data_IF_629854826381
#
_entry.id   IF_629854826381
#
_cell.length_a   1.000
_cell.length_b   1.000
_cell.length_c   1.000
_cell.angle_alpha   90.00
_cell.angle_beta   90.00
_cell.angle_gamma   90.00
#
_symmetry.space_group_name_H-M   'P 1'
#
loop_
_entity.id
_entity.type
_entity.pdbx_description
1 polymer ?
#
# COMPACT_ATOMS: atom_id res chain seq x y z
N UNK A 1 32.96 71.43 -17.42
CA UNK A 1 33.91 70.96 -16.10
C UNK A 1 33.91 71.71 -14.68
N UNK A 2 33.59 70.62 -14.15
CA UNK A 2 33.36 71.32 -12.81
C UNK A 2 33.63 69.79 -11.67
N UNK A 3 34.61 70.00 -11.16
CA UNK A 3 35.25 68.83 -9.82
C UNK A 3 33.99 68.89 -8.99
N UNK A 4 33.65 68.26 -8.09
CA UNK A 4 33.22 67.66 -7.06
C UNK A 4 34.30 68.06 -6.01
N UNK A 5 33.79 68.41 -4.95
CA UNK A 5 34.75 68.72 -3.51
C UNK A 5 34.36 67.19 -2.64
N UNK A 6 35.42 67.34 -2.13
CA UNK A 6 36.18 66.38 -0.82
C UNK A 6 35.05 66.08 0.11
N UNK A 7 34.91 65.04 0.75
CA UNK A 7 33.62 64.93 1.87
C UNK A 7 34.42 64.99 3.41
N UNK A 8 33.79 66.22 4.17
CA UNK A 8 33.70 66.30 5.44
C UNK A 8 34.47 65.23 6.73
N UNK A 9 35.27 65.42 7.08
CA UNK A 9 35.83 64.02 8.11
C UNK A 9 34.52 64.71 9.38
N UNK A 10 33.94 63.73 10.26
CA UNK A 10 33.53 63.67 11.16
C UNK A 10 33.82 64.36 12.66
N UNK A 11 33.17 65.18 13.38
CA UNK A 11 33.52 65.66 14.93
C UNK A 11 34.35 64.58 15.65
N UNK A 12 35.27 65.15 16.53
CA UNK A 12 35.71 64.18 17.19
C UNK A 12 34.81 64.11 19.22
N UNK A 13 33.47 64.68 18.73
CA UNK A 13 32.75 64.40 20.33
C UNK A 13 31.73 63.37 20.53
N UNK A 14 31.71 62.50 20.35
CA UNK A 14 30.96 61.52 20.87
C UNK A 14 31.51 60.64 21.75
N UNK A 15 30.67 60.20 22.77
CA UNK A 15 31.04 58.86 23.95
C UNK A 15 31.51 57.21 23.04
N UNK A 16 32.04 56.65 23.63
CA UNK A 16 32.23 55.32 22.80
C UNK A 16 30.99 54.38 22.58
N UNK A 17 30.66 54.21 22.19
CA UNK A 17 29.40 53.20 22.02
C UNK A 17 30.09 51.74 22.03
N UNK A 18 29.75 50.83 23.15
CA UNK A 18 29.66 49.65 23.64
C UNK A 18 29.62 48.78 22.58
N UNK A 19 30.26 47.79 22.33
CA UNK A 19 30.71 46.89 20.96
C UNK A 19 29.96 45.65 21.74
N UNK A 20 28.53 45.28 21.20
CA UNK A 20 27.65 44.66 21.69
C UNK A 20 27.93 43.63 20.50
N UNK A 21 28.70 42.37 20.55
CA UNK A 21 28.88 41.12 19.84
C UNK A 21 27.25 40.91 19.21
N UNK A 22 27.43 40.58 17.81
CA UNK A 22 26.33 40.25 16.61
C UNK A 22 25.99 38.84 17.36
N UNK A 23 24.57 38.81 18.07
CA UNK A 23 24.23 37.62 18.15
C UNK A 23 23.91 36.23 16.89
N UNK A 24 24.60 35.54 17.16
CA UNK A 24 24.69 34.33 16.00
C UNK A 24 23.00 34.21 15.64
N UNK A 25 22.36 35.13 14.17
CA UNK A 25 20.92 34.16 14.00
C UNK A 25 21.32 32.12 13.79
N UNK A 26 20.64 31.53 14.65
CA UNK A 26 20.58 29.98 14.21
C UNK A 26 19.59 29.86 12.92
N UNK A 27 20.65 29.49 12.25
CA UNK A 27 20.98 28.81 10.65
C UNK A 27 19.11 28.02 10.74
N UNK A 28 18.65 28.67 9.66
CA UNK A 28 17.43 27.97 9.19
C UNK A 28 17.17 26.77 8.65
N UNK A 29 17.28 25.72 9.14
CA UNK A 29 17.23 24.46 8.36
C UNK A 29 17.00 23.10 9.55
N UNK A 30 15.96 23.42 10.28
CA UNK A 30 15.97 22.08 11.43
C UNK A 30 14.12 22.58 12.16
N UNK A 31 13.77 22.67 11.14
CA UNK A 31 12.22 22.31 11.81
C UNK A 31 12.13 21.53 13.41
N UNK A 32 11.62 22.49 14.58
CA UNK A 32 11.41 21.18 15.45
C UNK A 32 10.34 20.53 15.46
N UNK A 33 10.34 19.34 15.74
CA UNK A 33 8.80 18.56 15.92
C UNK A 33 8.00 19.29 17.72
N UNK A 34 6.33 19.72 17.63
CA UNK A 34 6.55 20.47 18.63
C UNK A 34 6.64 19.03 19.76
N UNK A 35 7.24 19.77 20.60
CA UNK A 35 7.04 18.98 22.45
C UNK A 35 5.77 19.71 22.70
N UNK A 36 4.79 18.22 22.86
CA UNK A 36 3.82 18.43 24.08
C UNK A 36 4.05 19.13 25.26
N UNK A 37 2.89 20.53 25.31
CA UNK A 37 2.81 20.94 26.57
C UNK A 37 2.60 20.25 27.68
N UNK A 38 3.36 20.20 28.68
CA UNK A 38 2.51 19.71 30.13
C UNK A 38 1.82 20.65 30.42
N UNK A 39 0.60 20.05 30.70
CA UNK A 39 -0.69 20.91 31.47
C UNK A 39 -2.32 20.75 31.37
N UNK A 40 -2.95 19.70 30.64
CA UNK A 40 -4.03 19.63 31.26
C UNK A 40 -4.89 18.51 31.73
N UNK A 41 -5.74 18.42 32.39
CA UNK A 41 -6.36 17.30 33.45
C UNK A 41 -6.65 16.41 32.71
N UNK A 42 -5.97 14.70 33.48
CA UNK A 42 -6.54 13.37 32.92
C UNK A 42 -7.91 13.35 32.25
N UNK A 43 -7.90 13.18 31.05
CA UNK A 43 -9.31 12.16 30.04
C UNK A 43 -8.60 11.41 29.75
N UNK A 44 -9.08 10.14 29.51
CA UNK A 44 -8.42 9.16 29.21
C UNK A 44 -8.51 8.72 27.92
N UNK A 45 -7.24 9.21 27.12
CA UNK A 45 -7.03 9.06 25.70
C UNK A 45 -6.87 7.42 25.20
N UNK A 46 -7.45 6.77 24.73
CA UNK A 46 -7.27 6.08 23.64
C UNK A 46 -5.85 6.21 23.00
N UNK A 47 -4.68 5.12 22.70
CA UNK A 47 -3.61 5.66 21.84
C UNK A 47 -4.28 5.40 21.01
N UNK A 48 -3.76 6.70 19.82
CA UNK A 48 -3.76 7.33 18.41
C UNK A 48 -3.12 6.19 17.85
N UNK A 49 -4.26 5.39 16.83
CA UNK A 49 -3.18 3.97 15.94
C UNK A 49 -2.38 4.89 15.08
N UNK A 50 -1.24 4.80 15.44
CA UNK A 50 -0.28 5.19 14.31
C UNK A 50 0.00 4.14 13.25
N UNK A 51 -0.28 4.07 11.91
CA UNK A 51 -0.31 3.00 11.00
C UNK A 51 0.87 2.66 10.83
N UNK A 52 1.17 1.14 10.57
CA UNK A 52 2.15 0.06 10.19
C UNK A 52 2.92 0.73 8.58
N UNK A 53 3.81 1.23 8.38
CA UNK A 53 4.46 1.94 6.99
C UNK A 53 4.46 0.11 6.57
N UNK A 54 4.03 0.03 5.45
CA UNK A 54 3.72 -1.22 4.30
C UNK A 54 2.50 -1.87 4.72
N UNK A 55 1.31 -1.58 5.14
CA UNK A 55 -0.07 -2.20 4.86
C UNK A 55 -0.24 -0.41 4.44
N UNK A 56 -1.29 -0.86 3.45
CA UNK A 56 -2.05 0.51 2.83
C UNK A 56 -2.99 1.04 3.96
N UNK A 57 -2.71 1.79 4.80
CA UNK A 57 -3.13 2.62 5.58
C UNK A 57 -3.32 3.63 4.87
N UNK A 58 -4.78 4.05 4.48
CA UNK A 58 -5.27 5.48 4.96
C UNK A 58 -4.56 6.32 5.81
N UNK A 59 -3.89 7.33 5.72
CA UNK A 59 -3.12 8.34 6.42
C UNK A 59 -5.00 8.51 7.69
N UNK A 60 -3.71 8.13 8.93
CA UNK A 60 -4.47 8.51 10.15
C UNK A 60 -5.54 9.97 10.21
N UNK A 61 -6.63 9.72 10.12
CA UNK A 61 -7.58 11.20 9.71
C UNK A 61 -7.38 11.72 10.90
N UNK A 62 -6.95 13.06 10.85
CA UNK A 62 -6.86 14.12 11.95
C UNK A 62 -8.30 13.59 12.60
N UNK A 63 -8.65 13.70 14.35
CA UNK A 63 -9.47 13.70 14.82
C UNK A 63 -10.65 14.25 15.16
N UNK A 64 -10.55 16.02 13.89
CA UNK A 64 -11.42 16.56 13.59
C UNK A 64 -12.39 16.23 12.79
N UNK A 65 -11.79 15.08 11.64
CA UNK A 65 -12.52 14.58 10.89
C UNK A 65 -13.96 13.85 11.18
N UNK A 66 -15.13 14.95 11.38
CA UNK A 66 -16.25 13.53 12.21
C UNK A 66 -16.21 12.66 11.32
N UNK A 67 -15.77 11.41 12.26
CA UNK A 67 -16.67 10.07 12.15
C UNK A 67 -17.76 9.98 11.31
N UNK A 68 -18.24 10.19 9.56
CA UNK A 68 -19.22 10.11 9.43
C UNK A 68 -19.28 8.32 9.11
N UNK A 69 -20.80 8.34 9.55
CA UNK A 69 -21.16 6.74 9.54
C UNK A 69 -20.63 5.94 8.46
N UNK A 70 -20.02 4.92 8.50
CA UNK A 70 -19.76 4.25 7.01
C UNK A 70 -20.87 3.30 6.71
N UNK A 71 -22.48 4.33 6.52
CA UNK A 71 -23.33 3.21 6.25
C UNK A 71 -23.75 2.77 4.54
N UNK A 72 -23.37 1.45 4.86
CA UNK A 72 -23.73 0.82 3.50
C UNK A 72 -24.61 1.16 2.97
N UNK A 73 -25.31 1.32 1.86
CA UNK A 73 -26.55 1.83 1.43
C UNK A 73 -27.65 0.34 1.44
N UNK A 74 -28.96 0.86 1.83
CA UNK A 74 -29.74 -0.03 2.74
C UNK A 74 -30.35 -0.94 1.96
N UNK A 75 -29.78 -1.11 0.23
CA UNK A 75 -30.20 -2.04 -0.94
C UNK A 75 -29.02 -3.08 -0.49
N UNK A 76 -28.18 -3.79 -0.10
CA UNK A 76 -27.79 -4.78 -0.26
C UNK A 76 -28.16 -6.22 -0.87
N UNK A 77 -28.32 -6.87 -1.28
CA UNK A 77 -29.02 -8.22 -1.81
C UNK A 77 -28.86 -9.38 -0.61
N UNK A 78 -27.98 -9.05 0.19
CA UNK A 78 -27.17 -10.03 1.10
C UNK A 78 -27.72 -9.17 2.23
N UNK A 79 -28.64 -10.01 3.31
CA UNK A 79 -28.71 -9.30 5.06
C UNK A 79 -27.48 -9.30 5.79
N UNK A 80 -26.64 -8.30 5.76
CA UNK A 80 -25.51 -8.18 6.80
C UNK A 80 -25.93 -8.54 7.82
N UNK A 81 -24.59 -9.09 8.65
CA UNK A 81 -25.07 -9.85 9.84
C UNK A 81 -25.31 -8.55 11.17
N UNK A 82 -26.03 -8.41 12.00
CA UNK A 82 -26.38 -7.22 12.62
C UNK A 82 -25.96 -7.26 13.73
N UNK A 83 -24.35 -7.81 14.27
CA UNK A 83 -23.70 -7.37 15.28
C UNK A 83 -22.42 -7.29 14.26
N UNK A 84 -21.56 -6.22 15.09
CA UNK A 84 -20.46 -5.64 14.93
C UNK A 84 -19.53 -6.41 14.35
N UNK A 85 -19.26 -7.66 15.21
CA UNK A 85 -18.07 -8.74 14.82
C UNK A 85 -18.33 -9.56 13.84
N UNK A 86 -19.95 -10.19 13.60
CA UNK A 86 -20.36 -10.65 12.63
C UNK A 86 -20.02 -9.76 11.13
N UNK A 87 -19.95 -8.46 11.28
CA UNK A 87 -19.67 -7.63 9.92
C UNK A 87 -17.90 -7.57 10.05
N UNK A 88 -17.36 -7.43 10.98
CA UNK A 88 -16.08 -7.76 10.69
C UNK A 88 -15.38 -8.72 10.33
N UNK A 89 -16.04 -10.40 11.19
CA UNK A 89 -15.97 -11.58 10.17
C UNK A 89 -16.04 -11.71 9.36
N UNK A 90 -17.06 -11.45 8.24
CA UNK A 90 -17.62 -11.21 7.10
C UNK A 90 -16.99 -10.29 6.16
N UNK A 91 -16.55 -9.09 6.50
CA UNK A 91 -15.06 -8.34 5.80
C UNK A 91 -13.62 -9.63 5.85
N UNK A 92 -13.24 -10.12 6.70
CA UNK A 92 -12.44 -10.91 7.17
C UNK A 92 -12.14 -11.54 6.32
N UNK A 93 -13.41 -12.51 5.83
CA UNK A 93 -13.95 -13.18 4.82
C UNK A 93 -13.64 -13.47 3.99
N UNK A 94 -14.47 -12.21 3.17
CA UNK A 94 -14.24 -11.20 1.83
C UNK A 94 -12.81 -11.16 1.83
N UNK A 95 -11.95 -10.76 2.77
CA UNK A 95 -10.87 -10.26 2.18
C UNK A 95 -9.78 -11.32 2.04
N UNK A 96 -9.84 -11.89 2.99
CA UNK A 96 -9.06 -13.65 2.66
C UNK A 96 -8.98 -14.58 1.55
N UNK A 97 -10.45 -14.80 1.05
CA UNK A 97 -11.49 -15.72 0.16
C UNK A 97 -10.81 -15.21 -1.14
N UNK A 98 -11.22 -13.62 -1.46
CA UNK A 98 -11.12 -13.35 -2.74
C UNK A 98 -9.42 -12.62 -2.70
N UNK A 99 -9.27 -12.19 -1.83
CA UNK A 99 -7.75 -12.05 -2.32
C UNK A 99 -7.19 -12.61 -2.66
N UNK A 100 -6.89 -14.10 -1.90
CA UNK A 100 -6.59 -15.18 -2.11
C UNK A 100 -6.56 -16.03 -3.01
N UNK A 101 -7.77 -16.04 -4.02
CA UNK A 101 -8.37 -16.67 -5.08
C UNK A 101 -7.88 -15.78 -6.07
N UNK A 102 -7.45 -13.96 -6.32
CA UNK A 102 -7.27 -13.01 -7.10
C UNK A 102 -5.97 -13.66 -7.96
N UNK A 103 -5.03 -14.42 -7.94
CA UNK A 103 -3.84 -14.91 -8.29
C UNK A 103 -4.35 -15.76 -9.45
N UNK A 104 -5.26 -17.06 -8.87
CA UNK A 104 -5.85 -17.86 -9.82
C UNK A 104 -6.84 -17.00 -11.05
N UNK A 105 -7.80 -16.19 -10.59
CA UNK A 105 -8.66 -15.48 -11.62
C UNK A 105 -7.45 -14.47 -12.60
N UNK A 106 -6.28 -13.97 -12.09
CA UNK A 106 -5.11 -13.65 -12.77
C UNK A 106 -4.56 -14.22 -13.36
N UNK A 107 -4.23 -15.11 -13.43
CA UNK A 107 -3.72 -16.77 -14.61
C UNK A 107 -4.81 -17.08 -15.28
N UNK A 108 -5.91 -17.16 -14.85
CA UNK A 108 -6.98 -17.22 -16.15
C UNK A 108 -7.21 -16.21 -17.02
N UNK A 109 -7.21 -15.14 -16.56
CA UNK A 109 -7.37 -13.67 -17.43
C UNK A 109 -6.35 -13.91 -18.41
N UNK A 110 -4.79 -14.57 -17.60
CA UNK A 110 -3.71 -14.09 -18.78
C UNK A 110 -3.87 -14.98 -20.22
N UNK A 111 -4.61 -15.81 -20.00
CA UNK A 111 -4.93 -16.97 -21.93
C UNK A 111 -5.23 -15.17 -22.71
N UNK A 112 -5.99 -14.36 -22.43
CA UNK A 112 -6.93 -13.44 -23.23
C UNK A 112 -6.07 -12.10 -22.94
N UNK A 113 -5.94 -11.94 -22.09
CA UNK A 113 -5.62 -10.51 -21.78
C UNK A 113 -3.32 -10.27 -21.52
N UNK A 114 -2.99 -9.74 -22.09
CA UNK A 114 -1.51 -9.06 -21.77
C UNK A 114 -1.64 -8.41 -20.44
N UNK A 115 -0.62 -8.74 -19.68
CA UNK A 115 -0.18 -8.46 -18.27
C UNK A 115 -0.65 -6.75 -17.88
N UNK A 116 -0.03 -6.53 -18.17
CA UNK A 116 0.15 -4.36 -17.82
C UNK A 116 -1.59 -4.49 -18.66
N UNK A 117 -2.45 -5.13 -19.92
CA UNK A 117 -3.87 -4.62 -19.90
C UNK A 117 -5.17 -4.97 -18.76
N UNK A 118 -4.36 -6.13 -18.66
CA UNK A 118 -5.21 -7.11 -17.35
C UNK A 118 -5.12 -5.76 -16.57
N UNK A 119 -3.96 -6.02 -15.79
CA UNK A 119 -3.95 -4.97 -14.69
C UNK A 119 -4.52 -3.92 -14.65
N UNK A 120 -4.20 -2.96 -16.03
CA UNK A 120 -4.53 -1.78 -16.44
C UNK A 120 -6.53 -1.77 -16.50
N UNK A 121 -7.05 -2.18 -17.40
CA UNK A 121 -8.26 -2.46 -17.42
C UNK A 121 -9.15 -2.63 -15.94
N UNK A 122 -8.85 -3.38 -15.18
CA UNK A 122 -9.60 -4.48 -14.25
C UNK A 122 -9.31 -3.01 -13.26
N UNK A 123 -8.20 -2.39 -12.65
CA UNK A 123 -8.51 -1.12 -12.01
C UNK A 123 -8.99 -0.30 -12.61
N UNK A 124 -8.90 -0.04 -13.48
CA UNK A 124 -9.39 1.81 -13.93
C UNK A 124 -10.61 1.47 -14.00
N UNK A 125 -11.64 0.33 -14.76
CA UNK A 125 -12.68 0.40 -14.48
C UNK A 125 -13.37 -0.07 -12.78
N UNK A 126 -12.66 -0.97 -11.87
CA UNK A 126 -13.03 -0.93 -11.03
C UNK A 126 -12.94 0.34 -9.81
N UNK A 127 -12.02 1.18 -10.74
CA UNK A 127 -11.76 2.33 -9.41
C UNK A 127 -12.91 3.76 -10.12
N UNK A 128 -13.33 3.73 -11.39
CA UNK A 128 -14.14 4.61 -12.24
C UNK A 128 -15.50 3.85 -11.18
N UNK A 129 -16.22 2.49 -11.07
CA UNK A 129 -17.30 2.14 -10.25
C UNK A 129 -17.24 2.51 -8.98
N UNK A 130 -16.23 2.07 -7.99
CA UNK A 130 -16.06 2.48 -7.04
C UNK A 130 -16.01 3.84 -6.27
N UNK A 131 -15.16 5.16 -7.27
CA UNK A 131 -15.70 6.36 -7.71
C UNK A 131 -17.04 6.91 -7.65
N UNK A 132 -17.76 6.52 -8.58
CA UNK A 132 -19.26 6.53 -8.82
C UNK A 132 -20.15 6.24 -7.50
N UNK A 133 -20.16 5.26 -6.72
CA UNK A 133 -20.13 4.63 -6.10
C UNK A 133 -20.32 5.28 -4.63
N UNK A 134 -18.58 6.02 -4.45
CA UNK A 134 -18.76 6.95 -3.18
C UNK A 134 -19.03 7.97 -3.52
N UNK A 135 -19.00 8.82 -5.12
CA UNK A 135 -19.71 10.32 -5.38
C UNK A 135 -21.18 10.22 -4.89
N UNK A 136 -21.57 9.13 -4.81
CA UNK A 136 -23.13 9.12 -4.51
C UNK A 136 -23.79 9.10 -2.47
N UNK A 137 -22.67 9.18 -2.17
CA UNK A 137 -22.68 8.94 -0.59
C UNK A 137 -22.35 10.65 -0.01
N UNK A 138 -22.52 11.51 -0.88
CA UNK A 138 -21.53 12.98 -0.74
C UNK A 138 -21.10 13.08 -0.16
N UNK A 139 -19.44 12.58 -0.45
CA UNK A 139 -18.38 12.84 -0.35
C UNK A 139 -17.51 14.30 -0.03
N UNK A 140 -16.79 14.64 0.71
CA UNK A 140 -15.69 15.43 0.57
C UNK A 140 -15.37 15.16 -0.88
N UNK A 141 -15.08 16.44 -1.64
CA UNK A 141 -14.34 16.58 -2.96
C UNK A 141 -13.17 16.74 -2.70
N UNK A 142 -11.60 15.94 -2.99
CA UNK A 142 -10.36 16.17 -3.09
C UNK A 142 -9.91 17.10 -3.91
N UNK A 143 -9.11 18.13 -3.22
CA UNK A 143 -8.33 19.00 -4.34
C UNK A 143 -7.60 18.37 -5.18
N UNK A 144 -6.72 19.86 -6.51
CA UNK A 144 -6.11 18.94 -7.46
C UNK A 144 -5.10 18.36 -6.75
N UNK A 145 -4.20 19.10 -5.51
CA UNK A 145 -3.08 18.53 -5.51
C UNK A 145 -3.11 16.76 -4.53
N UNK A 146 -4.90 16.80 -4.08
CA UNK A 146 -4.57 15.40 -3.43
C UNK A 146 -5.07 14.56 -4.34
N UNK A 147 -5.60 14.55 -5.92
CA UNK A 147 -5.78 13.99 -7.23
C UNK A 147 -4.50 13.83 -7.29
N UNK A 148 -3.61 14.39 -7.86
CA UNK A 148 -2.19 14.06 -8.17
C UNK A 148 -1.45 13.36 -7.49
N UNK A 149 -1.62 13.66 -6.05
CA UNK A 149 -0.78 12.96 -5.03
C UNK A 149 -1.32 11.21 -5.20
N UNK A 150 -2.91 11.58 -5.31
CA UNK A 150 -3.72 9.81 -5.43
C UNK A 150 -2.88 9.53 -6.80
N UNK A 151 -3.00 9.72 -7.58
CA UNK A 151 -2.06 9.41 -8.80
C UNK A 151 -1.04 8.78 -8.76
N UNK A 152 0.24 9.88 -7.86
CA UNK A 152 1.18 8.69 -7.69
C UNK A 152 1.45 7.47 -6.70
N UNK A 153 0.92 7.59 -6.01
CA UNK A 153 0.43 7.02 -5.36
C UNK A 153 0.25 5.35 -5.75
N UNK A 154 -0.83 5.65 -6.56
CA UNK A 154 -1.66 4.83 -7.88
C UNK A 154 -1.18 4.28 -8.43
N UNK A 155 -0.13 4.99 -9.16
CA UNK A 155 0.65 4.55 -10.06
C UNK A 155 1.69 3.30 -9.78
N UNK A 156 2.32 3.97 -8.48
CA UNK A 156 3.60 2.71 -7.81
C UNK A 156 2.03 1.22 -7.53
N UNK A 157 1.56 1.72 -6.33
CA UNK A 157 0.70 0.49 -5.78
C UNK A 157 -0.35 -0.40 -6.62
N UNK A 158 -0.68 0.24 -7.77
CA UNK A 158 -1.77 -0.51 -8.93
C UNK A 158 -0.91 -0.59 -10.16
N UNK A 159 -0.90 0.28 -10.43
CA UNK A 159 -0.28 0.36 -12.16
C UNK A 159 1.31 -0.35 -12.24
N UNK A 160 2.12 -0.18 -11.80
CA UNK A 160 3.50 -0.81 -11.39
C UNK A 160 3.35 -2.20 -10.90
N UNK A 161 2.79 -2.28 -9.64
CA UNK A 161 3.02 -3.16 -8.79
C UNK A 161 1.93 -4.69 -9.24
N UNK A 162 0.84 -3.96 -9.47
CA UNK A 162 -0.22 -4.99 -10.42
C UNK A 162 0.21 -5.58 -11.50
N UNK A 163 0.79 -4.58 -12.73
CA UNK A 163 1.22 -4.84 -13.86
C UNK A 163 2.92 -6.17 -13.60
N UNK A 164 3.73 -5.70 -13.06
CA UNK A 164 4.73 -6.45 -12.91
C UNK A 164 4.05 -7.90 -11.99
N UNK A 165 3.45 -7.66 -11.34
CA UNK A 165 2.70 -9.51 -10.55
C UNK A 165 1.65 -10.10 -11.94
N UNK A 166 1.03 -9.59 -12.75
CA UNK A 166 0.61 -10.17 -14.08
C UNK A 166 1.83 -10.74 -15.00
N UNK A 167 2.36 -9.95 -15.36
CA UNK A 167 3.99 -9.94 -15.93
C UNK A 167 4.58 -11.10 -15.52
N UNK A 168 5.02 -11.53 -14.41
CA UNK A 168 5.55 -12.58 -13.54
C UNK A 168 4.94 -13.81 -13.62
N UNK A 169 3.29 -13.85 -13.25
CA UNK A 169 2.40 -15.01 -13.06
C UNK A 169 2.43 -15.18 -14.85
N UNK A 170 2.85 -15.05 -15.91
CA UNK A 170 3.19 -16.04 -17.08
C UNK A 170 3.58 -17.09 -16.66
N UNK A 171 4.76 -16.98 -16.13
CA UNK A 171 5.56 -18.27 -15.86
C UNK A 171 5.51 -18.90 -14.58
N UNK A 172 5.74 -17.89 -13.11
CA UNK A 172 5.13 -18.51 -11.88
C UNK A 172 4.14 -18.85 -11.89
N UNK A 173 3.94 -20.24 -11.08
CA UNK A 173 2.18 -20.55 -10.35
C UNK A 173 2.09 -19.57 -9.43
N UNK A 174 0.71 -19.96 -9.21
CA UNK A 174 -0.18 -18.89 -7.79
C UNK A 174 -0.37 -19.20 -7.22
N UNK A 175 0.48 -20.30 -6.52
CA UNK A 175 0.70 -20.36 -4.82
C UNK A 175 1.91 -19.79 -4.98
N UNK A 176 3.11 -19.65 -5.28
CA UNK A 176 4.38 -19.31 -5.08
C UNK A 176 4.64 -17.51 -5.50
N UNK A 177 3.10 -17.03 -6.26
CA UNK A 177 3.46 -15.98 -7.02
C UNK A 177 2.83 -15.44 -5.42
N UNK A 178 1.57 -15.39 -4.66
CA UNK A 178 0.91 -14.95 -3.52
C UNK A 178 2.59 -15.00 -2.44
N UNK A 179 2.99 -15.90 -2.37
CA UNK A 179 4.13 -16.24 -1.17
C UNK A 179 5.33 -15.22 -1.31
N UNK A 180 5.36 -15.06 -2.72
CA UNK A 180 6.30 -13.73 -3.25
C UNK A 180 6.19 -12.69 -2.65
N UNK A 181 4.64 -12.38 -2.66
CA UNK A 181 4.10 -10.83 -2.67
C UNK A 181 3.77 -10.85 -0.93
N UNK A 182 4.00 -11.88 -0.20
CA UNK A 182 3.90 -11.81 1.23
C UNK A 182 5.14 -11.15 1.85
N UNK A 183 6.34 -10.97 0.61
CA UNK A 183 7.82 -10.25 1.46
C UNK A 183 7.56 -8.71 1.38
N UNK A 184 6.17 -8.01 1.05
CA UNK A 184 5.90 -6.49 0.74
C UNK A 184 6.31 -6.07 2.69
N UNK A 185 6.29 -6.59 3.38
CA UNK A 185 6.65 -5.70 4.75
C UNK A 185 7.70 -5.64 4.72
N UNK A 186 8.77 -6.73 4.24
CA UNK A 186 10.32 -6.68 4.58
C UNK A 186 10.58 -5.79 3.72
N UNK A 187 10.20 -5.44 2.29
CA UNK A 187 10.70 -3.99 1.79
C UNK A 187 10.43 -3.24 1.74
N UNK A 188 9.00 -3.12 2.52
CA UNK A 188 8.63 -1.65 3.40
C UNK A 188 9.67 -1.45 4.29
N UNK A 189 9.94 -1.67 5.38
CA UNK A 189 11.03 -1.80 6.41
C UNK A 189 11.95 -1.51 5.50
N UNK A 190 12.97 -1.84 4.47
CA UNK A 190 14.37 -1.47 3.88
C UNK A 190 14.12 -0.27 3.69
N UNK A 191 12.76 0.17 3.07
CA UNK A 191 12.52 1.54 2.38
C UNK A 191 12.33 2.75 2.96
N UNK A 192 11.57 2.04 4.65
CA UNK A 192 11.84 2.46 5.74
C UNK A 192 13.02 3.15 6.58
N UNK A 193 14.05 2.15 6.09
CA UNK A 193 15.73 2.25 6.48
C UNK A 193 16.14 2.93 6.31
N UNK A 194 15.85 2.92 4.57
CA UNK A 194 16.52 4.12 3.69
C UNK A 194 15.94 5.36 3.45
N UNK A 195 14.98 5.54 3.91
CA UNK A 195 14.12 7.20 4.20
C UNK A 195 14.64 7.03 5.65
N UNK A 196 15.64 6.89 6.37
CA UNK A 196 16.40 7.31 7.55
C UNK A 196 15.39 6.80 9.34
N UNK A 197 14.06 5.99 9.13
CA UNK A 197 13.64 5.53 10.47
C UNK A 197 14.78 4.43 10.50
N UNK A 198 14.89 4.61 12.18
CA UNK A 198 16.00 3.61 12.84
C UNK A 198 14.99 2.33 12.83
N UNK A 199 15.93 1.14 12.28
CA UNK A 199 15.27 -0.49 12.05
C UNK A 199 15.98 -0.89 13.16
N UNK A 200 15.08 -1.78 14.03
CA UNK A 200 15.84 -2.43 14.93
C UNK A 200 16.50 -3.83 14.50
N UNK A 201 17.38 -4.49 15.35
CA UNK A 201 18.47 -5.63 14.64
C UNK A 201 17.47 -6.57 14.59
N UNK A 202 16.17 -6.78 15.40
CA UNK A 202 15.38 -7.89 15.05
C UNK A 202 14.68 -7.79 13.22
N UNK A 203 14.50 -6.67 13.59
CA UNK A 203 13.51 -6.28 11.97
C UNK A 203 14.49 -6.72 10.65
N UNK A 204 15.69 -6.22 10.70
CA UNK A 204 16.76 -7.11 9.81
C UNK A 204 16.62 -8.58 9.56
N UNK A 205 16.79 -8.95 11.30
CA UNK A 205 16.97 -10.15 10.93
C UNK A 205 15.56 -11.15 10.38
N UNK A 206 14.85 -10.38 10.14
CA UNK A 206 13.34 -10.90 9.73
C UNK A 206 13.44 -10.81 7.93
N UNK A 207 14.20 -9.64 7.96
CA UNK A 207 14.29 -9.41 6.18
C UNK A 207 15.43 -10.03 5.81
N UNK A 208 16.51 -10.62 6.48
CA UNK A 208 17.32 -11.78 6.44
C UNK A 208 16.60 -13.09 5.77
N UNK A 209 15.78 -13.56 7.00
CA UNK A 209 15.00 -14.46 7.01
C UNK A 209 13.84 -15.04 5.67
N UNK A 210 13.55 -13.71 5.12
CA UNK A 210 12.32 -13.45 4.24
C UNK A 210 13.16 -13.95 3.02
N UNK A 211 14.51 -13.01 2.63
CA UNK A 211 15.29 -13.38 1.90
C UNK A 211 15.89 -14.88 1.63
N UNK A 212 16.01 -15.58 2.48
CA UNK A 212 16.44 -17.16 2.61
C UNK A 212 15.41 -17.66 1.88
N UNK A 213 13.86 -17.14 2.54
CA UNK A 213 12.55 -18.14 2.16
C UNK A 213 12.67 -18.20 0.27
N UNK A 214 12.67 -16.37 -0.15
CA UNK A 214 12.56 -16.30 -1.30
C UNK A 214 13.86 -17.02 -2.41
N UNK A 215 14.83 -16.83 -1.90
CA UNK A 215 15.52 -18.04 -2.65
C UNK A 215 15.80 -19.24 -2.09
N UNK A 216 15.22 -20.25 -1.57
CA UNK A 216 14.48 -21.58 -1.16
C UNK A 216 13.97 -21.50 -2.39
N UNK A 217 12.60 -21.03 -2.30
CA UNK A 217 11.45 -21.06 -3.58
C UNK A 217 12.24 -20.60 -4.95
N UNK A 218 13.44 -19.74 -5.38
CA UNK A 218 13.62 -19.81 -6.14
C UNK A 218 15.11 -20.98 -7.02
N UNK A 219 15.45 -21.84 -5.76
CA UNK A 219 16.43 -22.59 -5.79
C UNK A 219 16.14 -24.03 -6.58
N UNK A 220 15.05 -24.50 -5.92
CA UNK A 220 14.97 -25.80 -5.35
C UNK A 220 13.29 -26.15 -5.86
N UNK A 221 12.71 -25.19 -6.37
CA UNK A 221 10.73 -25.12 -7.03
C UNK A 221 10.80 -24.93 -8.32
N UNK A 222 10.54 -25.59 -8.98
CA UNK A 222 9.80 -26.03 -10.73
C UNK A 222 8.76 -24.86 -10.42
N UNK A 223 7.91 -24.72 -9.67
CA UNK A 223 6.82 -23.78 -9.36
C UNK A 223 7.26 -22.14 -9.64
N UNK A 224 8.18 -22.01 -9.28
CA UNK A 224 9.05 -20.36 -9.04
C UNK A 224 9.29 -20.31 -10.50
N UNK A 225 9.00 -20.84 -11.75
CA UNK A 225 8.98 -20.60 -12.84
C UNK A 225 9.98 -20.21 -13.24
N UNK A 226 10.04 -18.90 -14.36
CA UNK A 226 11.59 -18.19 -15.02
C UNK A 226 11.95 -17.13 -14.04
N UNK A 227 13.34 -17.17 -13.76
CA UNK A 227 14.08 -16.08 -13.11
C UNK A 227 13.34 -14.90 -13.27
N UNK A 228 13.38 -14.34 -14.25
CA UNK A 228 12.58 -12.92 -14.89
C UNK A 228 11.25 -12.86 -14.64
N UNK A 229 10.34 -14.21 -14.00
CA UNK A 229 8.96 -13.83 -13.05
C UNK A 229 8.89 -13.66 -11.88
N UNK A 230 9.66 -14.31 -11.68
CA UNK A 230 10.20 -14.22 -10.03
C UNK A 230 10.73 -12.53 -9.79
N UNK A 231 11.54 -12.24 -10.49
CA UNK A 231 12.20 -10.81 -10.04
C UNK A 231 10.90 -9.64 -10.38
N UNK A 232 10.44 -10.23 -11.37
CA UNK A 232 8.70 -9.13 -12.06
C UNK A 232 8.17 -9.02 -10.73
N UNK A 233 7.63 -9.92 -9.91
CA UNK A 233 7.23 -10.52 -8.99
C UNK A 233 7.59 -9.36 -7.60
N UNK A 234 9.22 -9.90 -7.12
CA UNK A 234 9.35 -8.84 -6.60
C UNK A 234 9.78 -7.73 -6.66
N UNK A 235 9.70 -6.95 -7.76
CA UNK A 235 9.92 -5.66 -8.26
C UNK A 235 8.49 -5.20 -7.86
N UNK A 236 7.00 -6.16 -8.40
CA UNK A 236 5.73 -5.62 -7.80
C UNK A 236 6.09 -5.62 -6.53
N UNK A 237 6.35 -6.33 -5.40
CA UNK A 237 6.10 -6.23 -4.14
C UNK A 237 6.93 -5.19 -3.50
N UNK A 238 8.30 -4.69 -4.62
CA UNK A 238 8.89 -3.48 -3.78
C UNK A 238 8.08 -2.21 -4.47
N UNK A 239 7.73 -1.94 -5.48
CA UNK A 239 6.35 -0.73 -5.98
C UNK A 239 5.40 -0.73 -5.18
N UNK A 240 4.84 -1.84 -4.81
CA UNK A 240 3.40 -2.08 -3.55
C UNK A 240 4.17 -1.19 -2.27
N UNK A 241 5.46 -1.56 -1.66
CA UNK A 241 5.84 -1.21 -0.49
C UNK A 241 5.95 -0.04 -0.20
N UNK A 242 6.74 0.70 -1.83
CA UNK A 242 7.42 1.90 -2.12
C UNK A 242 5.95 2.95 -1.98
N UNK A 243 4.80 2.39 -2.93
CA UNK A 243 3.54 3.46 -3.17
C UNK A 243 3.04 3.76 -1.33
N UNK A 244 2.80 2.08 -0.81
CA UNK A 244 2.47 2.68 0.52
C UNK A 244 2.87 3.57 1.23
N UNK A 245 4.69 3.81 1.41
CA UNK A 245 5.49 4.24 2.11
C UNK A 245 5.05 5.84 1.55
N UNK A 246 4.61 6.30 0.19
CA UNK A 246 4.14 7.29 -0.75
C UNK A 246 2.69 7.97 -0.01
N UNK A 247 2.09 6.28 0.07
CA UNK A 247 0.78 7.26 0.48
C UNK A 247 0.50 7.77 2.41
N UNK A 248 1.57 7.20 3.04
CA UNK A 248 1.68 7.53 4.29
C UNK A 248 2.74 9.04 4.61
N UNK A 249 2.65 9.86 3.55
CA UNK A 249 3.62 11.03 4.00
C UNK A 249 2.93 12.36 2.75
N UNK A 250 2.25 11.77 1.16
CA UNK A 250 1.34 12.56 1.05
C UNK A 250 -0.17 12.98 1.05
N UNK A 251 -0.18 14.08 1.14
CA UNK A 251 -1.63 14.44 1.44
C UNK A 251 -2.78 14.15 0.45
N UNK A 252 -3.81 13.00 1.09
CA UNK A 252 -4.33 12.36 0.47
C UNK A 252 -6.02 12.56 0.62
N UNK A 253 -6.74 12.36 -0.15
CA UNK A 253 -8.12 12.36 -0.07
C UNK A 253 -8.92 12.18 1.42
N UNK A 254 -9.77 12.78 2.38
CA UNK A 254 -10.01 12.27 3.70
C UNK A 254 -10.75 11.57 3.16
N UNK A 255 -11.97 11.49 2.41
CA UNK A 255 -12.37 10.16 1.98
C UNK A 255 -11.99 9.03 1.66
N UNK A 256 -11.87 7.57 2.29
CA UNK A 256 -11.31 6.94 2.28
C UNK A 256 -11.63 6.22 0.90
N UNK A 257 -12.98 6.06 0.37
CA UNK A 257 -13.29 5.14 -0.80
C UNK A 257 -13.49 5.74 -2.11
N UNK A 258 -12.95 7.26 -1.95
CA UNK A 258 -12.51 8.46 -2.88
C UNK A 258 -11.17 8.35 -3.14
N UNK A 259 -10.57 8.20 -2.22
CA UNK A 259 -8.70 8.09 -2.25
C UNK A 259 -8.62 6.40 -2.58
N UNK A 260 -8.92 5.65 -2.37
CA UNK A 260 -8.86 4.65 -3.06
C UNK A 260 -9.62 4.71 -4.69
N UNK A 261 -10.49 4.86 -4.67
CA UNK A 261 -11.12 5.18 -6.08
C UNK A 261 -9.72 5.94 -7.18
N UNK A 262 -9.50 6.42 -6.77
CA UNK A 262 -8.47 7.91 -7.55
C UNK A 262 -7.38 6.45 -7.38
N UNK A 263 -6.59 6.42 -6.60
CA UNK A 263 -5.55 5.61 -6.56
C UNK A 263 -6.14 4.59 -7.66
N UNK A 264 -6.65 3.45 -7.49
CA UNK A 264 -6.85 2.33 -8.26
C UNK A 264 -7.38 2.88 -9.66
N UNK A 265 -7.91 4.07 -9.98
CA UNK A 265 -8.84 4.31 -11.44
C UNK A 265 -7.83 5.11 -12.02
N UNK A 266 -6.63 6.04 -11.34
CA UNK A 266 -5.28 6.63 -12.25
C UNK A 266 -4.59 5.83 -12.63
N UNK A 267 -4.25 5.05 -11.48
CA UNK A 267 -2.97 3.94 -11.13
C UNK A 267 -3.02 2.94 -12.79
N UNK A 268 -4.45 2.20 -12.60
CA UNK A 268 -5.53 1.39 -13.36
C UNK A 268 -5.31 2.17 -15.32
N UNK A 269 -5.30 4.14 -15.12
CA UNK A 269 -5.43 4.48 -16.37
C UNK A 269 -3.47 4.36 -16.78
N UNK A 270 -2.71 4.84 -15.80
CA UNK A 270 -2.10 4.76 -16.55
C UNK A 270 -1.14 3.27 -16.45
N UNK A 271 -1.17 2.56 -16.22
CA UNK A 271 -0.71 0.72 -16.41
C UNK A 271 -1.62 0.53 -17.90
N UNK A 272 -2.80 1.00 -18.25
CA UNK A 272 -3.39 0.80 -19.25
C UNK A 272 -2.41 1.54 -20.56
N UNK A 273 -2.87 2.98 -20.28
CA UNK A 273 -2.16 3.56 -21.39
C UNK A 273 -0.47 3.26 -21.37
N UNK A 274 0.60 2.89 -20.62
CA UNK A 274 1.75 1.62 -20.56
C UNK A 274 1.49 0.61 -21.65
N UNK A 275 0.41 -0.01 -21.06
CA UNK A 275 -0.17 -1.44 -22.07
C UNK A 275 -0.09 -0.96 -23.59
N UNK A 276 -0.98 -0.18 -23.58
CA UNK A 276 -0.94 0.31 -25.54
C UNK A 276 0.03 0.77 -25.86
N UNK A 277 0.83 1.58 -25.33
CA UNK A 277 2.30 2.44 -26.04
C UNK A 277 2.90 1.15 -26.11
N UNK A 278 3.22 -0.15 -25.29
CA UNK A 278 4.02 -0.98 -25.31
C UNK A 278 3.45 -1.75 -26.28
N UNK A 279 2.74 -1.93 -27.14
CA UNK A 279 1.63 -2.68 -28.20
C UNK A 279 1.19 -3.76 -27.48
N UNK A 280 0.87 -4.08 -26.09
CA UNK A 280 0.03 -5.25 -25.91
C UNK A 280 -1.15 -4.72 -26.39
N UNK A 281 -2.20 -5.77 -26.67
CA UNK A 281 -3.30 -5.86 -27.91
C UNK A 281 -4.02 -7.37 -27.34
N UNK A 282 -5.71 -7.18 -27.35
CA UNK A 282 -6.09 -8.47 -27.04
C UNK A 282 -6.34 -8.95 -28.00
N UNK A 283 -6.20 -9.94 -28.87
CA UNK A 283 -6.39 -10.36 -30.25
C UNK A 283 -7.35 -11.26 -30.18
N UNK A 284 -7.79 -11.94 -28.90
CA UNK A 284 -8.74 -13.26 -28.62
C UNK A 284 -9.34 -12.67 -27.28
N UNK A 285 -10.93 -13.22 -27.32
CA UNK A 285 -11.78 -13.33 -25.71
C UNK A 285 -11.90 -14.43 -25.49
N UNK A 286 -11.58 -15.23 -24.72
CA UNK A 286 -12.01 -16.53 -24.16
C UNK A 286 -12.89 -16.10 -22.93
N UNK A 287 -14.31 -17.26 -23.17
CA UNK A 287 -15.26 -16.98 -22.25
C UNK A 287 -14.83 -16.77 -20.48
N UNK A 288 -13.63 -17.95 -20.43
CA UNK A 288 -13.28 -18.19 -19.18
C UNK A 288 -12.73 -16.88 -18.43
N UNK A 289 -11.42 -16.54 -19.34
CA UNK A 289 -10.63 -15.41 -19.07
C UNK A 289 -11.14 -14.17 -18.85
N UNK A 290 -12.66 -13.96 -19.76
CA UNK A 290 -12.99 -12.91 -19.92
C UNK A 290 -13.92 -12.69 -18.31
N UNK A 291 -14.83 -14.04 -18.20
CA UNK A 291 -15.64 -13.98 -16.45
C UNK A 291 -14.59 -13.84 -15.40
N UNK A 292 -13.06 -14.44 -15.36
CA UNK A 292 -12.05 -14.17 -14.60
C UNK A 292 -11.53 -12.82 -14.68
N UNK A 293 -11.77 -12.33 -15.56
CA UNK A 293 -11.59 -10.47 -15.58
C UNK A 293 -12.55 -9.66 -14.71
N UNK A 294 -13.90 -10.10 -15.38
CA UNK A 294 -15.10 -9.63 -14.58
C UNK A 294 -15.06 -9.80 -13.24
N UNK A 295 -14.58 -11.60 -12.58
CA UNK A 295 -14.07 -11.29 -10.76
C UNK A 295 -13.34 -10.62 -10.32
N UNK A 296 -12.24 -10.44 -11.10
CA UNK A 296 -11.24 -9.28 -10.59
C UNK A 296 -11.44 -8.11 -10.61
N UNK A 297 -12.49 -7.63 -11.45
CA UNK A 297 -12.83 -6.12 -11.18
C UNK A 297 -13.93 -6.01 -10.53
N UNK A 298 -14.77 -6.31 -10.54
CA UNK A 298 -16.08 -6.25 -9.38
C UNK A 298 -15.85 -6.75 -8.73
N UNK A 299 -15.09 -7.94 -7.76
CA UNK A 299 -15.08 -8.99 -6.73
C UNK A 299 -13.65 -8.58 -6.45
N UNK A 300 -12.65 -8.64 -6.82
CA UNK A 300 -11.71 -9.05 -6.41
C UNK A 300 -10.76 -6.81 -6.14
N UNK A 301 -11.49 -6.01 -6.79
CA UNK A 301 -10.93 -5.23 -6.72
C UNK A 301 -11.99 -4.12 -6.73
N UNK A 302 -13.57 -4.36 -6.52
CA UNK A 302 -14.95 -3.48 -5.66
C UNK A 302 -14.95 -3.92 -4.57
N UNK A 303 -15.62 -4.70 -4.35
CA UNK A 303 -15.62 -5.80 -3.17
C UNK A 303 -14.93 -5.71 -2.11
N UNK A 304 -14.02 -6.51 -2.54
CA UNK A 304 -12.92 -7.00 -1.17
C UNK A 304 -11.77 -5.04 -0.97
N UNK A 305 -12.18 -4.31 -1.83
CA UNK A 305 -11.51 -2.71 -1.23
C UNK A 305 -12.49 -2.37 -0.33
N UNK A 306 -13.94 -2.12 -0.64
CA UNK A 306 -15.05 -2.23 0.28
C UNK A 306 -14.50 -2.40 1.70
N UNK A 307 -14.21 -3.94 1.58
CA UNK A 307 -14.42 -5.08 2.92
C UNK A 307 -13.29 -4.57 3.95
N UNK A 308 -12.10 -4.52 3.08
CA UNK A 308 -10.44 -3.98 3.52
C UNK A 308 -11.11 -2.59 4.11
N UNK A 309 -11.33 -1.64 3.75
CA UNK A 309 -11.84 -0.19 3.98
C UNK A 309 -12.53 -0.34 5.25
N UNK A 310 -13.42 -1.30 5.22
CA UNK A 310 -14.61 -1.45 6.70
C UNK A 310 -13.78 -1.85 7.51
N UNK A 311 -12.64 -3.11 7.31
CA UNK A 311 -11.31 -3.65 8.10
C UNK A 311 -10.78 -2.27 8.96
N UNK A 312 -9.97 -1.63 8.42
CA UNK A 312 -9.27 -0.66 8.54
C UNK A 312 -9.76 0.16 9.53
N UNK A 313 -11.04 1.01 9.55
CA UNK A 313 -12.22 1.58 10.47
C UNK A 313 -12.46 1.45 11.17
N UNK A 314 -12.99 -0.35 11.46
CA UNK A 314 -13.41 -0.87 11.94
C UNK A 314 -12.96 -1.46 13.32
N UNK A 315 -11.48 -2.31 13.19
CA UNK A 315 -10.58 -3.13 13.66
C UNK A 315 -9.11 -2.29 14.11
N UNK A 316 -8.39 -3.01 14.80
CA UNK A 316 -7.10 -2.72 15.04
C UNK A 316 -6.30 -2.90 13.60
N UNK A 317 -5.63 -2.16 13.60
CA UNK A 317 -3.68 -2.63 12.44
C UNK A 317 -3.73 -4.02 12.12
N UNK A 318 -3.46 -4.55 13.14
CA UNK A 318 -3.26 -5.96 13.14
C UNK A 318 -4.39 -7.21 13.05
N UNK A 319 -5.60 -7.19 12.99
CA UNK A 319 -6.94 -7.29 12.10
C UNK A 319 -6.35 -7.39 10.82
N UNK A 320 -6.82 -5.74 10.58
CA UNK A 320 -6.83 -5.32 8.98
C UNK A 320 -5.39 -6.03 8.21
N UNK A 321 -4.35 -6.44 8.85
CA UNK A 321 -2.89 -6.66 8.25
C UNK A 321 -3.21 -7.97 8.27
N UNK A 322 -3.97 -8.96 9.03
CA UNK A 322 -3.94 -10.39 8.38
C UNK A 322 -3.99 -11.15 7.67
N UNK A 323 -4.84 -10.27 6.55
CA UNK A 323 -4.52 -10.75 5.54
C UNK A 323 -3.01 -11.25 4.49
N UNK A 324 -2.46 -10.40 5.14
CA UNK A 324 -0.76 -10.76 4.46
C UNK A 324 -0.28 -11.71 4.76
N UNK A 325 -0.99 -12.43 5.81
CA UNK A 325 -0.20 -13.85 6.04
C UNK A 325 -1.19 -14.97 5.44
N UNK A 326 -2.71 -14.95 5.71
CA UNK A 326 -4.11 -15.62 5.17
C UNK A 326 -3.81 -16.20 3.92
N UNK A 327 -3.79 -15.10 2.76
CA UNK A 327 -3.68 -14.70 1.95
C UNK A 327 -2.91 -16.01 0.85
N UNK A 328 -2.01 -15.98 1.07
CA UNK A 328 -0.68 -16.75 0.47
C UNK A 328 -1.24 -18.09 1.29
N UNK A 329 -1.41 -18.65 1.76
CA UNK A 329 -2.05 -19.91 2.08
C UNK A 329 -3.40 -20.14 1.33
N UNK A 330 -4.33 -19.06 0.81
CA UNK A 330 -5.53 -19.11 0.78
C UNK A 330 -5.02 -19.57 -1.12
N UNK A 331 -4.56 -18.80 -1.52
CA UNK A 331 -3.91 -19.06 -3.16
C UNK A 331 -3.06 -20.26 -3.21
N UNK A 332 -1.61 -20.80 -2.19
CA UNK A 332 -1.30 -22.25 -2.56
C UNK A 332 -2.46 -23.27 -2.54
N UNK A 333 -3.68 -23.57 -1.65
CA UNK A 333 -4.38 -24.04 -1.57
C UNK A 333 -5.40 -23.81 -2.72
N UNK A 334 -5.77 -23.38 -3.37
CA UNK A 334 -6.50 -22.64 -4.98
C UNK A 334 -5.92 -23.06 -5.68
N UNK A 335 -4.75 -23.02 -6.07
CA UNK A 335 -3.61 -23.24 -6.90
C UNK A 335 -3.78 -25.21 -7.32
N UNK A 336 -3.87 -25.58 -6.07
CA UNK A 336 -3.22 -26.71 -6.00
C UNK A 336 -4.90 -27.45 -6.34
N UNK A 337 -6.11 -27.17 -5.78
CA UNK A 337 -7.49 -27.47 -5.61
C UNK A 337 -7.65 -27.38 -7.02
N UNK A 338 -7.36 -26.13 -7.84
CA UNK A 338 -8.42 -25.84 -9.11
C UNK A 338 -7.69 -25.62 -10.17
N UNK A 339 -6.39 -25.29 -10.27
CA UNK A 339 -5.27 -25.43 -10.99
C UNK A 339 -4.23 -26.45 -11.07
N UNK A 340 -4.38 -27.47 -10.35
CA UNK A 340 -3.73 -28.52 -9.99
C UNK A 340 -2.21 -28.36 -9.90
N UNK A 341 -1.69 -27.26 -9.32
CA UNK A 341 -0.24 -27.04 -8.96
C UNK A 341 0.45 -27.45 -8.09
N UNK A 342 1.57 -28.39 -7.57
CA UNK A 342 2.25 -29.42 -7.41
C UNK A 342 2.84 -28.33 -5.70
N UNK A 343 2.01 -28.80 -4.75
CA UNK A 343 2.42 -28.67 -3.69
C UNK A 343 3.63 -29.21 -2.81
N UNK A 344 4.88 -28.14 -3.80
CA UNK A 344 6.35 -28.72 -3.23
C UNK A 344 6.49 -28.69 -1.33
N UNK A 345 7.60 -29.37 -0.96
CA UNK A 345 8.39 -29.39 -0.41
C UNK A 345 8.98 -27.95 0.37
N UNK A 346 9.50 -27.44 -1.01
CA UNK A 346 10.06 -26.14 -0.93
C UNK A 346 9.47 -25.12 -1.09
N UNK A 347 7.79 -25.41 -1.53
CA UNK A 347 6.91 -24.21 -1.44
C UNK A 347 6.34 -24.26 -0.10
N UNK A 348 6.12 -25.53 0.75
CA UNK A 348 5.83 -25.68 2.16
C UNK A 348 6.55 -24.70 3.01
N UNK A 349 8.60 -25.29 2.99
CA UNK A 349 9.47 -24.79 3.30
C UNK A 349 9.84 -23.33 3.40
N UNK A 350 9.26 -22.87 2.38
CA UNK A 350 9.80 -21.28 1.70
C UNK A 350 8.50 -20.06 2.63
N UNK A 351 7.25 -21.17 1.92
CA UNK A 351 5.95 -20.49 2.48
C UNK A 351 6.32 -20.13 3.79
N UNK A 352 6.42 -20.83 4.68
CA UNK A 352 6.82 -21.06 6.38
C UNK A 352 7.61 -20.05 6.80
N UNK A 353 8.88 -20.36 6.32
CA UNK A 353 10.14 -18.92 6.50
C UNK A 353 9.45 -17.94 6.49
N UNK A 354 9.29 -17.23 5.00
CA UNK A 354 8.49 -16.12 4.48
C UNK A 354 7.25 -15.57 5.56
N UNK A 355 6.31 -16.75 5.94
CA UNK A 355 4.97 -15.87 6.76
C UNK A 355 5.87 -15.78 7.97
N UNK A 356 6.72 -16.80 8.56
CA UNK A 356 7.42 -16.81 10.17
C UNK A 356 8.01 -14.96 9.92
N UNK A 357 9.07 -14.85 8.91
CA UNK A 357 9.67 -13.67 8.87
C UNK A 357 8.97 -12.22 8.38
N UNK A 358 7.84 -12.43 7.87
CA UNK A 358 7.11 -11.09 8.17
C UNK A 358 6.46 -11.32 9.81
N UNK A 359 6.19 -12.43 9.99
CA UNK A 359 5.45 -12.03 11.55
C UNK A 359 6.70 -11.70 12.52
N UNK A 360 8.06 -12.03 12.28
CA UNK A 360 8.79 -11.42 13.02
C UNK A 360 9.15 -10.16 13.25
N UNK A 361 8.97 -9.39 11.96
CA UNK A 361 9.17 -8.03 11.40
C UNK A 361 8.09 -7.32 12.52
N UNK A 362 6.77 -7.49 11.93
CA UNK A 362 5.60 -7.32 12.59
C UNK A 362 5.77 -7.20 14.04
N UNK A 363 6.38 -8.29 14.86
CA UNK A 363 6.18 -8.12 16.11
C UNK A 363 7.48 -7.44 16.50
N UNK A 364 8.52 -6.88 15.96
CA UNK A 364 9.64 -5.95 16.36
C UNK A 364 8.94 -4.51 16.66
N UNK A 365 8.68 -4.44 15.33
CA UNK A 365 7.35 -3.47 14.56
C UNK A 365 6.90 -2.90 16.06
N UNK A 366 5.52 -3.53 16.53
CA UNK A 366 5.22 -3.36 17.35
C UNK A 366 5.83 -3.22 18.26
N UNK A 367 6.76 -4.18 19.13
CA UNK A 367 7.20 -3.80 20.53
C UNK A 367 8.35 -2.65 20.73
N UNK A 368 8.37 -2.43 19.10
CA UNK A 368 9.59 -0.85 19.32
C UNK A 368 8.44 0.36 19.42
N UNK A 369 7.31 -0.19 19.37
CA UNK A 369 6.28 1.18 19.51
C UNK A 369 5.67 1.13 20.47
N UNK A 370 6.15 0.11 21.56
CA UNK A 370 5.08 0.08 22.79
C UNK A 370 3.86 -0.63 22.86
N UNK A 371 3.23 -0.96 22.19
CA UNK A 371 2.05 -1.86 21.66
C UNK A 371 2.17 -2.90 22.37
N UNK A 372 3.61 -3.87 22.44
CA UNK A 372 3.53 -5.30 23.19
C UNK A 372 4.51 -5.14 23.80
#
# INVERSE_FOLDING_TARGET
MSTPLPPRLPDSDSPPQQFVPPQSQPSADVLPFPQAAADAPSVSASPSADVLPGVTSPQALPDTAARRPFNLPGHFPFRLPATHSGRVALALCVVYLVWGSTYMAVHLSLESFPPLMLSGLRNLFAGIGLFIFAARRDPVWPTFAEVRNAAAVGTLLVGLSSGMLAFGMRTVETGTAAVMVATVPLFATVIAAIAGRKVAKGEWIAVGLGLVGIALLNHGDPSSGSTAGSLAILCGAVFWAGGSFLAGRLKLPSDLLVSTALQISLGGAMATIVAWVSGERIVSMGFTPFLAYLYLMLVGSMAAYVAYAYLIRHTSPIIASSCMYVNPVVAVVIGALFLGEVITKWTVMATLIILASVGLSFWFDYKRRGLV
#
